data_IF_222934126355
#
_entry.id   IF_222934126355
#
_cell.length_a   1.000
_cell.length_b   1.000
_cell.length_c   1.000
_cell.angle_alpha   90.00
_cell.angle_beta   90.00
_cell.angle_gamma   90.00
#
_symmetry.space_group_name_H-M   'P 1'
#
loop_
_entity.id
_entity.type
_entity.pdbx_description
1 polymer ?
#
# COMPACT_ATOMS: atom_id res chain seq x y z
N UNK A 1 7.38 12.78 10.30
CA UNK A 1 6.42 11.85 11.15
C UNK A 1 6.70 10.58 11.55
N UNK A 2 6.80 9.86 12.87
CA UNK A 2 7.09 8.69 13.16
C UNK A 2 5.29 7.74 12.26
N UNK A 3 6.00 6.90 11.54
CA UNK A 3 4.38 6.22 11.52
C UNK A 3 4.54 5.00 12.72
N UNK A 4 2.76 4.83 13.01
CA UNK A 4 2.56 4.67 14.40
C UNK A 4 2.67 2.76 14.07
N UNK A 5 3.65 2.07 13.77
CA UNK A 5 3.76 0.22 13.71
C UNK A 5 3.04 -0.47 14.29
N UNK A 6 2.33 0.39 16.18
CA UNK A 6 1.30 -0.49 16.98
C UNK A 6 0.58 -0.66 17.10
N UNK A 7 -0.22 -0.62 15.74
CA UNK A 7 -1.49 -1.15 15.63
C UNK A 7 -1.78 -1.79 14.45
N UNK A 8 -0.66 -2.16 13.52
CA UNK A 8 -1.11 -3.17 12.70
C UNK A 8 -1.70 -4.37 13.18
N UNK A 9 -2.34 -4.95 12.42
CA UNK A 9 -2.66 -6.38 12.66
C UNK A 9 -1.85 -7.56 12.65
N UNK A 10 -0.89 -8.52 13.23
CA UNK A 10 -0.39 -9.38 12.58
C UNK A 10 0.03 -9.37 11.53
N UNK A 11 0.57 -8.73 10.79
CA UNK A 11 1.04 -8.85 9.27
C UNK A 11 1.52 -10.20 9.12
N UNK A 12 1.32 -11.48 8.66
CA UNK A 12 2.39 -12.30 8.48
C UNK A 12 3.47 -11.99 7.47
N UNK A 13 4.32 -12.82 7.55
CA UNK A 13 5.53 -12.54 6.58
C UNK A 13 5.12 -12.71 4.94
N UNK A 14 3.89 -13.46 4.99
CA UNK A 14 3.61 -12.95 3.28
C UNK A 14 2.52 -11.95 3.12
N UNK A 15 2.31 -11.47 4.08
CA UNK A 15 1.30 -9.72 3.57
C UNK A 15 2.17 -9.43 3.54
N UNK A 16 3.66 -9.06 4.44
CA UNK A 16 4.69 -8.22 4.14
C UNK A 16 5.39 -8.65 2.69
N UNK A 17 5.38 -9.37 2.25
CA UNK A 17 6.02 -10.00 0.90
C UNK A 17 5.22 -9.35 -0.16
N UNK A 18 3.86 -9.61 0.21
CA UNK A 18 2.87 -9.06 -0.98
C UNK A 18 2.67 -7.59 -0.80
N UNK A 19 2.68 -7.12 0.22
CA UNK A 19 2.66 -5.20 0.24
C UNK A 19 4.57 -4.75 -0.63
N UNK A 20 5.42 -4.99 -0.04
CA UNK A 20 6.36 -4.63 -0.58
C UNK A 20 6.25 -5.10 -2.38
N UNK A 21 5.71 -6.18 -2.62
CA UNK A 21 5.60 -6.25 -4.11
C UNK A 21 4.71 -5.31 -5.16
N UNK A 22 3.41 -5.49 -4.64
CA UNK A 22 2.29 -4.53 -4.81
C UNK A 22 2.54 -3.12 -5.40
N UNK A 23 3.40 -2.71 -3.98
CA UNK A 23 4.11 -1.12 -4.22
C UNK A 23 5.33 -0.85 -5.14
N UNK A 24 6.10 -1.97 -5.15
CA UNK A 24 7.10 -1.61 -6.12
C UNK A 24 6.73 -1.60 -7.51
N UNK A 25 5.49 -2.65 -7.61
CA UNK A 25 4.83 -2.48 -8.70
C UNK A 25 4.25 -1.08 -8.87
N UNK A 26 3.59 -0.79 -8.76
CA UNK A 26 2.84 0.46 -8.48
C UNK A 26 3.50 2.03 -8.53
N UNK A 27 4.90 1.32 -7.78
CA UNK A 27 5.85 2.55 -8.35
C UNK A 27 5.91 2.98 -9.36
N UNK A 28 6.72 1.59 -9.96
CA UNK A 28 7.53 1.47 -11.28
C UNK A 28 6.12 2.07 -12.12
N UNK A 29 4.55 1.53 -12.63
CA UNK A 29 3.63 2.01 -13.26
C UNK A 29 3.41 3.13 -13.79
N UNK A 30 3.49 4.22 -12.41
CA UNK A 30 3.36 5.47 -11.96
C UNK A 30 4.65 6.19 -11.94
N UNK A 31 5.87 5.77 -12.87
CA UNK A 31 7.25 6.41 -12.85
C UNK A 31 7.49 7.37 -11.28
N UNK A 32 6.84 6.89 -10.31
CA UNK A 32 7.29 7.17 -9.22
C UNK A 32 8.53 6.67 -8.26
N UNK A 33 8.93 7.46 -7.84
CA UNK A 33 10.69 6.72 -6.71
C UNK A 33 9.98 5.84 -5.92
N UNK A 34 10.51 5.15 -5.13
CA UNK A 34 9.92 3.91 -4.08
C UNK A 34 10.82 4.76 -2.93
N UNK A 35 11.25 5.61 -2.76
CA UNK A 35 11.58 6.38 -1.41
C UNK A 35 10.82 7.65 -1.49
N UNK A 36 10.23 8.39 -2.19
CA UNK A 36 9.40 9.69 -2.14
C UNK A 36 8.41 9.39 -1.11
N UNK A 37 7.87 10.19 -1.36
CA UNK A 37 6.40 11.25 -0.16
C UNK A 37 5.15 9.86 -0.79
N UNK A 38 5.23 10.02 -1.87
CA UNK A 38 3.65 9.70 -2.85
C UNK A 38 4.24 8.01 -2.68
N UNK A 39 5.58 7.41 -2.33
CA UNK A 39 5.48 6.01 -2.43
C UNK A 39 4.85 5.68 -0.38
N UNK A 40 5.13 6.44 -0.01
CA UNK A 40 5.15 6.39 1.69
C UNK A 40 3.61 6.68 1.80
N UNK A 41 2.94 7.17 1.26
CA UNK A 41 1.78 7.24 1.26
C UNK A 41 1.02 6.06 0.62
N UNK A 42 1.27 5.54 -0.42
CA UNK A 42 0.93 4.21 -1.18
C UNK A 42 1.43 3.19 -0.48
N UNK A 43 2.18 2.93 0.44
CA UNK A 43 2.65 2.34 1.54
C UNK A 43 1.52 1.83 2.98
N UNK A 44 1.51 3.64 3.19
CA UNK A 44 0.43 3.87 4.24
C UNK A 44 -1.16 3.52 3.93
N UNK A 45 -1.20 3.75 2.96
CA UNK A 45 -2.95 3.18 2.54
C UNK A 45 -3.08 2.02 1.57
N UNK A 46 -1.57 1.28 1.10
CA UNK A 46 -1.99 0.17 1.21
C UNK A 46 -2.17 -1.03 2.44
N UNK A 47 -1.63 -0.93 3.30
CA UNK A 47 -1.49 -1.19 4.70
C UNK A 47 -3.16 -0.79 5.38
N UNK A 48 -3.72 0.04 5.71
CA UNK A 48 -4.62 0.06 5.42
C UNK A 48 -6.03 0.19 5.06
N UNK A 49 -5.49 -0.91 3.84
CA UNK A 49 -6.33 -1.37 2.99
C UNK A 49 -6.24 -3.17 3.19
N UNK A 50 -5.16 -3.52 3.78
CA UNK A 50 -5.42 -5.02 4.08
C UNK A 50 -5.71 -4.88 5.72
N UNK A 51 -5.28 -3.79 5.88
CA UNK A 51 -5.88 -4.25 7.71
C UNK A 51 -7.73 -4.23 7.92
N UNK A 52 -7.97 -3.46 6.67
CA UNK A 52 -9.78 -3.67 6.62
C UNK A 52 -10.36 -5.16 5.94
N UNK A 53 -9.14 -5.71 5.45
CA UNK A 53 -9.23 -7.31 4.64
C UNK A 53 -7.84 -7.88 4.28
N UNK A 54 -7.80 -8.48 5.19
CA UNK A 54 -6.43 -9.41 5.76
C UNK A 54 -6.62 -10.43 3.97
N UNK A 55 -7.78 -11.07 3.59
CA UNK A 55 -7.35 -11.90 3.02
C UNK A 55 -7.93 -11.44 1.32
N UNK A 56 -7.32 -9.73 1.18
CA UNK A 56 -7.18 -9.48 -0.50
C UNK A 56 -6.35 -10.27 -0.72
N UNK A 57 -6.12 -10.53 -2.25
CA UNK A 57 -5.21 -11.21 -2.93
C UNK A 57 -4.55 -10.21 -3.82
N UNK A 58 -2.75 -10.30 -4.02
CA UNK A 58 -2.62 -8.89 -4.17
C UNK A 58 -2.99 -8.34 -5.59
N UNK A 59 -3.65 -8.82 -6.64
CA UNK A 59 -4.43 -7.89 -7.61
C UNK A 59 -5.86 -7.13 -7.25
N UNK A 60 -6.62 -8.02 -6.23
CA UNK A 60 -7.58 -6.89 -5.78
C UNK A 60 -6.56 -5.73 -4.97
N UNK A 61 -5.57 -6.12 -4.25
CA UNK A 61 -4.99 -5.02 -3.69
C UNK A 61 -4.51 -3.64 -4.26
N UNK A 62 -3.73 -4.09 -5.43
CA UNK A 62 -3.15 -2.94 -6.03
C UNK A 62 -4.30 -2.77 -6.50
N UNK A 63 -5.59 -3.18 -7.56
CA UNK A 63 -6.78 -2.14 -7.66
C UNK A 63 -7.10 -1.49 -6.42
N UNK A 64 -7.43 -1.39 -5.45
CA UNK A 64 -7.59 -0.65 -4.69
C UNK A 64 -6.71 0.25 -4.03
N UNK A 65 -5.13 -0.41 -4.45
CA UNK A 65 -4.38 1.12 -3.76
C UNK A 65 -4.49 2.05 -5.46
N UNK A 66 -4.73 1.83 -6.32
CA UNK A 66 -5.22 2.47 -7.71
C UNK A 66 -6.40 3.48 -7.13
N UNK A 67 -7.01 2.85 -6.97
CA UNK A 67 -8.35 3.66 -6.75
C UNK A 67 -8.07 4.48 -5.54
N UNK A 68 -7.44 4.27 -4.15
CA UNK A 68 -7.08 5.52 -3.17
C UNK A 68 -6.56 6.16 -3.77
N UNK A 69 -5.41 5.81 -4.14
CA UNK A 69 -4.57 7.14 -4.61
C UNK A 69 -4.85 7.92 -6.13
N UNK A 70 -5.54 7.26 -6.55
CA UNK A 70 -6.54 8.64 -7.44
C UNK A 70 -7.59 9.11 -7.05
N UNK A 71 -8.47 9.09 -6.27
CA UNK A 71 -9.02 9.66 -5.13
C UNK A 71 -8.23 10.68 -4.10
N UNK A 72 -6.78 10.74 -3.33
CA UNK A 72 -6.30 11.25 -2.94
C UNK A 72 -5.66 12.15 -4.14
N UNK A 73 -5.48 12.06 -5.27
CA UNK A 73 -4.90 13.21 -5.87
C UNK A 73 -6.31 14.29 -6.56
N UNK A 74 -7.66 14.07 -6.23
CA UNK A 74 -8.78 14.61 -6.39
C UNK A 74 -9.26 15.96 -5.46
N UNK A 75 -8.23 15.75 -3.99
CA UNK A 75 -8.37 16.47 -3.11
C UNK A 75 -7.82 17.49 -3.06
#
# INVERSE_FOLDING_TARGET
>A
MSLNLLNLPELSERHIEMLAKVIADWCDANSIDAGGSCAEAAYAAAIDLLSADPDLSAGQLRQALDLSMAENKRA
#
